data_IF_070335933853
#
_entry.id   IF_070335933853
#
_cell.length_a   1.000
_cell.length_b   1.000
_cell.length_c   1.000
_cell.angle_alpha   90.00
_cell.angle_beta   90.00
_cell.angle_gamma   90.00
#
_symmetry.space_group_name_H-M   'P 1'
#
loop_
_entity.id
_entity.type
_entity.pdbx_description
1 polymer ?
#
# COMPACT_ATOMS: atom_id res chain seq x y z
N UNK A 1 13.34 13.27 11.07
CA UNK A 1 14.62 12.99 11.91
C UNK A 1 14.07 12.73 13.96
N UNK A 2 12.88 13.95 14.07
CA UNK A 2 11.89 13.16 15.16
C UNK A 2 10.82 12.44 14.95
N UNK A 3 9.96 11.93 15.96
CA UNK A 3 9.21 11.69 15.84
C UNK A 3 7.83 12.38 16.03
N UNK A 4 6.99 12.94 15.52
CA UNK A 4 5.74 13.48 15.85
C UNK A 4 5.27 13.27 17.25
N UNK A 5 4.54 12.07 17.23
CA UNK A 5 3.81 11.13 18.42
C UNK A 5 4.76 11.30 20.04
N UNK A 6 5.83 10.51 19.56
CA UNK A 6 6.73 9.73 21.03
C UNK A 6 8.43 10.51 20.82
N UNK A 7 9.14 11.43 19.99
CA UNK A 7 9.32 12.08 19.87
C UNK A 7 11.31 11.27 19.72
N UNK A 8 10.81 9.94 19.42
CA UNK A 8 11.93 8.74 18.71
C UNK A 8 12.48 9.24 17.28
N UNK A 9 14.00 9.10 17.81
CA UNK A 9 14.95 9.86 16.18
C UNK A 9 13.82 8.43 14.97
N UNK A 10 13.80 9.36 14.01
CA UNK A 10 13.49 8.81 12.37
C UNK A 10 14.67 8.02 12.28
N UNK A 11 15.00 6.81 11.57
CA UNK A 11 16.45 6.78 10.56
C UNK A 11 15.79 6.02 9.17
N UNK A 12 16.25 5.84 7.93
CA UNK A 12 15.85 5.30 6.84
C UNK A 12 16.37 4.02 7.18
N UNK A 13 15.15 2.73 6.70
CA UNK A 13 15.78 1.42 6.70
C UNK A 13 16.66 1.35 5.82
N UNK A 14 17.30 -0.07 6.03
CA UNK A 14 18.45 -0.75 5.12
C UNK A 14 17.49 -1.45 3.86
N UNK A 15 16.23 -1.51 4.16
CA UNK A 15 15.54 -2.05 2.40
C UNK A 15 15.09 -0.97 1.52
N UNK A 16 15.07 0.26 1.94
CA UNK A 16 15.03 1.45 1.05
C UNK A 16 15.83 1.67 0.40
N UNK A 17 16.72 1.27 -0.53
CA UNK A 17 17.27 1.57 -1.65
C UNK A 17 16.61 1.36 -2.82
N UNK A 18 17.31 2.05 -4.04
CA UNK A 18 16.49 1.75 -4.96
C UNK A 18 16.69 0.74 -5.67
N UNK A 19 17.76 -0.22 -5.23
CA UNK A 19 17.86 -1.38 -6.14
C UNK A 19 17.03 -2.84 -5.03
N UNK A 20 16.71 -2.32 -3.82
CA UNK A 20 15.57 -3.07 -3.02
C UNK A 20 14.17 -2.63 -3.39
N UNK A 21 13.98 -1.66 -3.82
CA UNK A 21 12.47 -1.27 -4.26
C UNK A 21 12.87 -1.77 -5.92
N UNK A 22 13.24 -2.03 -6.91
CA UNK A 22 13.44 -3.11 -8.22
C UNK A 22 12.64 -4.68 -7.55
N UNK A 23 13.89 -5.22 -6.73
CA UNK A 23 13.39 -6.29 -6.59
C UNK A 23 12.46 -6.90 -5.93
N UNK A 24 11.82 -5.78 -4.96
CA UNK A 24 10.39 -6.11 -4.15
C UNK A 24 8.99 -5.68 -5.31
N UNK A 25 9.20 -4.76 -5.88
CA UNK A 25 8.58 -4.66 -7.23
C UNK A 25 8.23 -6.21 -7.84
N UNK A 26 9.42 -6.27 -8.24
CA UNK A 26 9.49 -7.79 -8.97
C UNK A 26 8.32 -8.61 -7.94
N UNK A 27 8.97 -8.86 -6.97
CA UNK A 27 8.43 -9.95 -6.11
C UNK A 27 6.89 -9.79 -6.06
N UNK A 28 6.33 -8.45 -6.00
CA UNK A 28 5.35 -8.13 -6.22
C UNK A 28 4.22 -8.29 -7.68
N UNK A 29 4.86 -8.27 -8.27
CA UNK A 29 4.66 -8.23 -10.02
C UNK A 29 4.21 -10.27 -9.87
N UNK A 30 5.16 -10.72 -9.16
CA UNK A 30 4.81 -12.64 -9.54
C UNK A 30 4.19 -12.86 -8.79
N UNK A 31 4.25 -12.16 -7.39
CA UNK A 31 4.14 -13.33 -6.38
C UNK A 31 2.26 -12.71 -5.61
N UNK A 32 2.44 -11.27 -5.88
CA UNK A 32 1.20 -10.83 -4.82
C UNK A 32 0.19 -9.97 -6.43
N UNK A 33 0.26 -9.62 -7.35
CA UNK A 33 -0.29 -9.03 -8.02
C UNK A 33 -1.39 -10.25 -8.63
N UNK A 34 -1.11 -11.38 -9.01
CA UNK A 34 -2.21 -12.35 -9.21
C UNK A 34 -3.28 -13.02 -8.47
N UNK A 35 -2.74 -12.36 -6.89
CA UNK A 35 -4.07 -12.60 -6.24
C UNK A 35 -5.37 -11.62 -6.02
N UNK A 36 -4.96 -10.16 -7.09
CA UNK A 36 -6.16 -9.48 -7.39
C UNK A 36 -7.24 -10.16 -8.18
N UNK A 37 -6.99 -11.40 -8.72
CA UNK A 37 -7.56 -11.88 -9.83
C UNK A 37 -8.36 -12.92 -9.16
N UNK A 38 -7.62 -13.85 -8.07
CA UNK A 38 -8.34 -14.83 -7.16
C UNK A 38 -9.42 -13.72 -6.44
N UNK A 39 -9.08 -12.30 -5.63
CA UNK A 39 -10.46 -11.82 -5.48
C UNK A 39 -11.34 -11.34 -5.92
N UNK A 40 -11.09 -11.04 -7.19
CA UNK A 40 -11.66 -10.38 -7.99
C UNK A 40 -12.90 -11.52 -8.70
N UNK A 41 -12.66 -12.25 -8.36
CA UNK A 41 -13.13 -14.11 -8.75
C UNK A 41 -13.96 -14.70 -7.74
N UNK A 42 -13.86 -14.13 -6.46
CA UNK A 42 -14.75 -14.39 -5.32
C UNK A 42 -15.63 -13.09 -5.16
N UNK A 43 -15.67 -12.09 -6.03
CA UNK A 43 -16.46 -11.07 -5.84
C UNK A 43 -16.21 -10.44 -4.72
N UNK A 44 -15.41 -10.25 -3.70
CA UNK A 44 -15.04 -9.55 -2.56
C UNK A 44 -14.18 -8.60 -2.87
N UNK A 45 -13.68 -8.40 -4.36
CA UNK A 45 -12.62 -7.33 -4.66
C UNK A 45 -12.82 -5.95 -4.58
N UNK A 46 -12.00 -4.80 -4.13
CA UNK A 46 -12.59 -3.26 -4.35
C UNK A 46 -11.14 -2.67 -4.43
N UNK A 47 -11.30 -1.46 -5.80
CA UNK A 47 -9.88 -1.24 -6.01
C UNK A 47 -10.36 0.86 -5.79
N UNK A 48 -9.32 0.85 -4.95
CA UNK A 48 -8.89 2.39 -4.61
C UNK A 48 -8.18 2.96 -5.47
N UNK A 49 -7.71 4.12 -6.01
CA UNK A 49 -6.69 4.68 -6.31
C UNK A 49 -5.51 5.15 -5.40
N UNK A 50 -4.81 4.96 -5.41
CA UNK A 50 -3.29 5.20 -3.87
C UNK A 50 -2.70 6.44 -4.14
N UNK A 51 -2.95 6.92 -5.54
CA UNK A 51 -2.39 8.30 -5.88
C UNK A 51 -3.28 9.67 -5.87
N UNK A 52 -3.90 9.79 -4.99
CA UNK A 52 -4.96 10.49 -4.60
C UNK A 52 -3.85 11.49 -3.04
N UNK A 53 -4.68 12.37 -2.46
CA UNK A 53 -4.51 12.83 -1.72
C UNK A 53 -5.00 12.21 -0.63
N UNK A 54 -4.10 11.70 1.02
CA UNK A 54 -4.40 10.90 2.11
C UNK A 54 -5.98 10.80 2.54
N UNK A 55 -6.57 12.31 2.61
CA UNK A 55 -7.97 12.98 2.90
C UNK A 55 -8.58 11.68 1.79
N UNK A 56 -8.34 11.88 0.42
CA UNK A 56 -9.69 11.51 -0.25
C UNK A 56 -9.35 9.95 -0.30
N UNK A 57 -8.03 8.95 0.10
CA UNK A 57 -8.14 7.51 -0.28
C UNK A 57 -8.72 7.29 1.09
N UNK A 58 -8.79 7.83 2.36
CA UNK A 58 -9.59 7.33 3.42
C UNK A 58 -11.24 7.97 3.13
N UNK A 59 -11.58 8.75 2.54
CA UNK A 59 -12.74 8.67 2.06
C UNK A 59 -13.54 8.04 1.37
N UNK A 60 -12.79 6.97 0.40
CA UNK A 60 -13.09 6.11 -0.86
C UNK A 60 -13.13 4.98 -0.10
N UNK A 61 -12.47 4.49 0.73
CA UNK A 61 -12.02 3.24 1.93
C UNK A 61 -13.42 3.16 2.30
N UNK A 62 -13.29 4.69 3.34
CA UNK A 62 -14.80 4.42 4.23
C UNK A 62 -16.15 4.00 2.87
N UNK A 63 -16.28 4.97 2.20
CA UNK A 63 -17.54 4.32 1.43
C UNK A 63 -17.73 3.22 0.76
N UNK A 64 -16.48 2.52 0.47
CA UNK A 64 -16.61 1.08 -0.01
C UNK A 64 -17.01 -0.19 1.28
N UNK A 65 -16.52 0.55 2.61
CA UNK A 65 -16.80 -0.66 3.49
C UNK A 65 -18.22 -0.28 4.13
N UNK A 66 -18.51 0.63 4.06
CA UNK A 66 -19.93 1.05 4.49
C UNK A 66 -21.37 0.65 3.50
N UNK A 67 -21.23 0.02 2.62
CA UNK A 67 -21.83 0.05 1.11
C UNK A 67 -22.04 -1.85 1.16
#
# INVERSE_FOLDING_TARGET
GVCDDCGGETYQRADDSEETMKSRLSVYESSTRPLIDYYKKAGVYKEIDGRQDIAKVEADLAAVLEA
#
